data_IF_831218362231
#
_entry.id   IF_831218362231
#
_cell.length_a   1.000
_cell.length_b   1.000
_cell.length_c   1.000
_cell.angle_alpha   90.00
_cell.angle_beta   90.00
_cell.angle_gamma   90.00
#
_symmetry.space_group_name_H-M   'P 1'
#
loop_
_entity.id
_entity.type
_entity.pdbx_description
1 polymer ?
#
# COMPACT_ATOMS: atom_id res chain seq x y z
N UNK A 1 44.31 62.05 26.91
CA UNK A 1 43.30 61.46 26.93
C UNK A 1 43.03 61.43 25.81
N UNK A 2 42.80 62.61 25.00
CA UNK A 2 41.57 63.08 23.83
C UNK A 2 41.84 62.07 22.47
N UNK A 3 43.10 61.37 22.06
CA UNK A 3 43.66 60.31 21.10
C UNK A 3 42.78 58.71 21.15
N UNK A 4 42.82 58.17 22.68
CA UNK A 4 42.47 57.05 23.05
C UNK A 4 40.94 57.05 23.43
N UNK A 5 40.07 58.46 23.91
CA UNK A 5 38.83 58.38 23.54
C UNK A 5 38.01 58.43 21.97
N UNK A 6 38.98 59.13 21.16
CA UNK A 6 38.53 59.24 19.98
C UNK A 6 38.89 57.58 19.20
N UNK A 7 39.29 56.58 19.84
CA UNK A 7 39.20 55.21 19.38
C UNK A 7 38.01 54.88 20.03
N UNK A 8 37.95 54.44 20.79
CA UNK A 8 36.77 54.38 22.07
C UNK A 8 35.55 54.71 20.98
N UNK A 9 35.56 55.79 21.05
CA UNK A 9 34.00 56.44 20.17
C UNK A 9 34.09 55.47 18.63
N UNK A 10 35.17 55.21 18.22
CA UNK A 10 35.13 54.83 16.44
C UNK A 10 34.46 53.80 16.80
N UNK A 11 35.18 53.07 17.97
CA UNK A 11 34.40 51.61 18.33
C UNK A 11 33.41 51.24 18.54
N UNK A 12 32.84 51.96 19.63
CA UNK A 12 31.40 51.83 19.47
C UNK A 12 30.71 52.37 18.84
N UNK A 13 30.94 53.10 17.44
CA UNK A 13 30.11 53.52 16.66
C UNK A 13 30.34 51.97 15.55
N UNK A 14 31.49 51.51 15.42
CA UNK A 14 31.59 50.39 14.55
C UNK A 14 30.72 49.33 15.44
N UNK A 15 30.57 48.90 16.73
CA UNK A 15 30.06 47.95 17.50
C UNK A 15 28.17 48.24 17.27
N UNK A 16 27.58 49.47 17.48
CA UNK A 16 26.61 49.89 17.52
C UNK A 16 25.79 49.72 15.83
N UNK A 17 26.87 50.01 14.93
CA UNK A 17 26.64 49.68 13.41
C UNK A 17 26.06 48.35 12.69
N UNK A 18 27.18 47.24 13.62
CA UNK A 18 27.27 45.53 13.14
C UNK A 18 26.02 45.72 13.91
N UNK A 19 25.72 46.06 14.88
CA UNK A 19 24.36 45.22 15.68
C UNK A 19 23.39 45.76 14.67
N UNK A 20 23.54 47.09 14.35
CA UNK A 20 22.09 47.57 13.37
C UNK A 20 22.16 46.57 12.26
N UNK A 21 23.45 46.40 11.60
CA UNK A 21 23.23 45.66 10.60
C UNK A 21 22.69 44.21 10.94
N UNK A 22 23.33 43.53 11.78
CA UNK A 22 22.86 42.05 12.03
C UNK A 22 21.34 42.42 12.25
N UNK A 23 20.17 43.47 13.30
CA UNK A 23 19.33 43.42 13.54
C UNK A 23 18.18 43.50 12.37
N UNK A 24 19.23 44.54 11.52
CA UNK A 24 18.17 44.25 10.13
C UNK A 24 18.25 43.45 9.15
N UNK A 25 19.67 42.41 8.55
CA UNK A 25 19.13 41.36 8.61
C UNK A 25 18.75 39.93 9.24
N UNK A 26 18.27 40.42 10.64
CA UNK A 26 17.44 39.52 10.99
C UNK A 26 15.97 39.96 10.62
N UNK A 27 15.63 41.25 11.03
CA UNK A 27 14.19 41.53 9.87
C UNK A 27 13.94 41.26 8.63
N UNK A 28 15.06 41.26 7.75
CA UNK A 28 14.35 40.38 6.65
C UNK A 28 14.38 39.38 6.50
N UNK A 29 14.16 38.20 7.41
CA UNK A 29 13.41 36.86 7.57
C UNK A 29 12.78 37.14 8.81
N UNK A 30 11.63 38.06 8.86
CA UNK A 30 10.52 38.77 8.84
C UNK A 30 9.41 38.38 7.91
N UNK A 31 8.83 37.31 6.89
CA UNK A 31 7.25 37.70 6.50
C UNK A 31 7.00 38.50 6.16
N UNK A 32 7.07 38.47 4.68
CA UNK A 32 6.33 39.79 3.74
C UNK A 32 5.03 38.72 3.80
N UNK A 33 4.23 39.10 4.33
CA UNK A 33 2.56 39.27 4.34
C UNK A 33 1.82 40.29 4.07
N UNK A 34 2.28 40.05 2.47
CA UNK A 34 1.61 40.54 1.34
C UNK A 34 0.76 39.38 1.26
N UNK A 35 -0.61 39.49 1.58
CA UNK A 35 -1.99 38.56 1.77
C UNK A 35 -2.65 38.91 0.52
N UNK A 36 -2.02 39.08 -0.58
CA UNK A 36 -2.86 38.46 -1.17
C UNK A 36 -3.93 37.36 -1.31
N UNK A 37 -5.07 37.43 -1.34
CA UNK A 37 -6.37 36.21 -1.46
C UNK A 37 -6.28 35.25 -2.75
N UNK A 38 -5.22 35.43 -3.53
CA UNK A 38 -4.77 34.57 -4.32
C UNK A 38 -4.00 32.92 -4.08
N UNK A 39 -4.28 32.20 -3.25
CA UNK A 39 -3.60 30.92 -3.12
C UNK A 39 -2.83 30.53 -2.13
N UNK A 40 -3.15 30.96 -0.98
CA UNK A 40 -1.70 31.21 0.16
C UNK A 40 -1.38 29.35 -0.01
N UNK A 41 -1.83 28.40 0.04
CA UNK A 41 -0.80 27.15 -0.72
C UNK A 41 0.03 27.17 -1.35
N UNK A 42 0.17 27.89 -2.27
CA UNK A 42 1.43 27.75 -3.51
C UNK A 42 2.65 27.91 -3.00
N UNK A 43 2.76 28.89 -2.06
CA UNK A 43 3.96 29.26 -1.10
C UNK A 43 5.03 28.06 -0.77
N UNK A 44 4.20 26.97 -0.36
CA UNK A 44 4.85 26.24 0.31
C UNK A 44 4.69 25.16 -0.48
N UNK A 45 3.48 24.89 -1.17
CA UNK A 45 2.80 23.19 -1.65
C UNK A 45 3.40 23.64 -3.23
N UNK A 46 4.64 22.52 -3.65
CA UNK A 46 4.77 22.77 -5.05
C UNK A 46 4.69 21.45 -5.85
N UNK A 47 3.64 21.25 -6.80
CA UNK A 47 3.55 20.16 -7.85
C UNK A 47 4.42 20.65 -8.78
N UNK A 48 5.33 19.39 -9.10
CA UNK A 48 6.63 18.90 -9.93
C UNK A 48 6.13 17.62 -11.02
N UNK A 49 6.96 17.83 -12.07
CA UNK A 49 6.81 16.54 -13.19
C UNK A 49 7.46 15.30 -11.98
N UNK A 50 7.41 14.60 -12.29
CA UNK A 50 8.07 13.36 -11.87
C UNK A 50 9.29 12.82 -12.80
N UNK A 51 10.11 12.56 -12.57
CA UNK A 51 11.06 11.53 -13.16
C UNK A 51 10.42 9.66 -13.13
N UNK A 52 10.49 9.08 -14.20
CA UNK A 52 10.14 7.70 -14.33
C UNK A 52 11.55 7.23 -13.52
N UNK A 53 11.41 6.45 -12.96
CA UNK A 53 12.83 5.59 -12.30
C UNK A 53 14.15 4.49 -13.62
N UNK A 54 14.74 5.04 -13.46
CA UNK A 54 15.51 3.73 -14.21
C UNK A 54 15.25 2.15 -13.62
N UNK A 55 15.18 1.33 -14.61
CA UNK A 55 15.16 0.17 -14.16
C UNK A 55 14.17 -0.53 -13.53
N UNK A 56 13.03 0.09 -14.19
CA UNK A 56 11.50 -0.09 -13.55
C UNK A 56 11.42 -1.95 -13.76
N UNK A 57 11.25 -2.35 -12.94
CA UNK A 57 10.60 -4.38 -13.14
C UNK A 57 9.58 -4.71 -12.49
N UNK A 58 9.04 -5.33 -13.00
CA UNK A 58 7.84 -6.25 -12.10
C UNK A 58 8.48 -7.77 -11.77
N UNK A 59 8.67 -8.37 -10.86
CA UNK A 59 8.92 -9.77 -10.78
C UNK A 59 10.25 -9.99 -11.28
N UNK A 60 11.34 -8.96 -11.45
CA UNK A 60 12.30 -9.26 -12.46
C UNK A 60 12.21 -8.84 -13.84
N UNK A 61 10.85 -8.94 -14.79
CA UNK A 61 10.53 -8.22 -16.06
C UNK A 61 10.78 -6.97 -15.89
N UNK A 62 11.41 -6.81 -17.07
CA UNK A 62 12.08 -5.06 -17.12
C UNK A 62 10.11 -4.12 -18.05
N UNK A 63 10.02 -3.03 -17.27
CA UNK A 63 8.85 -2.14 -17.87
C UNK A 63 9.96 -1.28 -19.28
N UNK A 64 9.08 -0.85 -20.50
CA UNK A 64 9.30 -0.96 -21.78
C UNK A 64 9.60 0.86 -21.69
N UNK A 65 9.72 1.42 -20.99
CA UNK A 65 9.76 2.84 -20.89
C UNK A 65 10.15 3.75 -21.68
N UNK A 66 10.86 3.03 -22.64
CA UNK A 66 11.51 4.23 -23.89
C UNK A 66 10.25 3.72 -24.92
N UNK A 67 9.28 3.07 -24.84
CA UNK A 67 7.90 3.09 -25.89
C UNK A 67 7.11 4.06 -24.81
N UNK A 68 6.66 5.02 -26.04
CA UNK A 68 6.27 6.92 -25.20
C UNK A 68 4.69 6.30 -24.74
N UNK A 69 3.76 5.50 -25.12
CA UNK A 69 2.48 4.95 -24.39
C UNK A 69 2.71 3.99 -23.38
N UNK A 70 4.03 3.31 -22.60
CA UNK A 70 4.75 3.02 -21.73
C UNK A 70 5.00 3.74 -20.80
N UNK A 71 5.92 4.76 -21.34
CA UNK A 71 6.00 5.85 -20.25
C UNK A 71 4.58 7.10 -19.81
N UNK A 72 3.92 7.59 -20.64
CA UNK A 72 3.04 7.99 -20.39
C UNK A 72 1.85 7.46 -19.22
N UNK A 73 1.76 6.01 -19.27
CA UNK A 73 0.81 5.21 -18.72
C UNK A 73 1.37 4.73 -17.28
N UNK A 74 2.60 4.97 -17.09
CA UNK A 74 3.89 4.49 -16.29
C UNK A 74 3.88 5.98 -15.31
N UNK A 75 3.73 7.24 -15.72
CA UNK A 75 4.29 8.29 -15.41
C UNK A 75 2.73 8.53 -15.21
N UNK A 76 1.52 8.62 -15.78
CA UNK A 76 0.13 8.72 -15.02
C UNK A 76 0.13 8.15 -13.12
N UNK A 77 0.07 6.88 -13.73
CA UNK A 77 0.18 6.07 -12.15
C UNK A 77 0.96 6.60 -11.14
N UNK A 78 2.01 6.86 -12.03
CA UNK A 78 3.12 7.82 -10.63
C UNK A 78 2.81 9.25 -9.90
N UNK A 79 1.79 9.66 -10.96
CA UNK A 79 1.66 10.72 -10.49
C UNK A 79 0.07 10.75 -9.48
N UNK A 80 -0.33 10.32 -10.22
CA UNK A 80 -1.86 10.24 -9.22
C UNK A 80 -1.38 9.87 -7.65
N UNK A 81 -0.45 8.48 -7.48
CA UNK A 81 0.03 7.92 -6.42
C UNK A 81 0.62 8.97 -5.44
N UNK A 82 1.07 10.07 -6.17
CA UNK A 82 2.59 10.65 -5.68
C UNK A 82 1.76 12.02 -5.13
N UNK A 83 0.59 12.12 -5.52
CA UNK A 83 -0.02 14.03 -5.45
C UNK A 83 -1.84 13.06 -4.53
N UNK A 84 -1.86 11.61 -4.41
CA UNK A 84 -3.17 11.58 -3.45
C UNK A 84 -2.24 11.33 -2.27
N UNK A 85 -2.02 12.21 -1.88
CA UNK A 85 -0.75 12.11 -1.04
C UNK A 85 -1.43 11.37 0.55
N UNK A 86 -2.34 12.16 0.91
CA UNK A 86 -3.56 11.39 1.85
C UNK A 86 -3.53 9.91 2.06
N UNK A 87 -3.99 9.42 0.82
CA UNK A 87 -3.87 8.14 0.63
C UNK A 87 -2.65 7.46 0.71
N UNK A 88 -1.88 7.80 -0.02
CA UNK A 88 0.14 7.39 0.10
C UNK A 88 0.54 7.07 1.28
N UNK A 89 0.27 8.38 2.37
CA UNK A 89 0.81 8.08 3.59
C UNK A 89 0.08 6.51 4.13
N UNK A 90 -1.39 6.84 3.94
CA UNK A 90 -2.35 5.54 4.57
C UNK A 90 -1.59 4.11 3.95
N UNK A 91 -1.73 4.08 2.31
CA UNK A 91 -0.86 3.07 2.08
C UNK A 91 0.48 2.48 3.10
N UNK A 92 1.50 3.78 2.88
CA UNK A 92 2.59 3.18 3.65
C UNK A 92 2.72 2.75 4.88
N UNK A 93 1.50 3.46 5.93
CA UNK A 93 1.71 3.15 7.21
C UNK A 93 1.02 1.71 7.25
N UNK A 94 0.50 1.03 6.26
CA UNK A 94 -0.49 -0.20 6.69
C UNK A 94 0.57 -1.36 5.45
N UNK A 95 1.40 -0.93 4.58
CA UNK A 95 2.37 -1.79 4.21
C UNK A 95 3.19 -1.96 5.46
N UNK A 96 3.51 -0.84 6.19
CA UNK A 96 4.84 -1.68 7.33
C UNK A 96 4.27 -2.57 8.22
N UNK A 97 2.96 -2.71 8.69
CA UNK A 97 1.78 -3.37 9.03
C UNK A 97 1.67 -4.83 8.77
N UNK A 98 1.74 -4.57 7.40
CA UNK A 98 1.29 -6.23 6.63
C UNK A 98 2.32 -7.01 5.93
N UNK A 99 3.36 -6.52 5.18
CA UNK A 99 4.25 -6.59 4.58
C UNK A 99 5.06 -7.46 5.29
N UNK A 100 5.53 -7.56 6.45
CA UNK A 100 6.10 -8.10 7.50
C UNK A 100 5.34 -9.93 7.81
N UNK A 101 4.26 -9.78 7.52
CA UNK A 101 2.96 -11.00 7.79
C UNK A 101 3.37 -11.47 6.03
N UNK A 102 3.26 -11.00 4.76
CA UNK A 102 2.96 -11.25 3.50
C UNK A 102 3.92 -11.68 2.63
N UNK A 103 5.30 -11.27 2.94
CA UNK A 103 6.82 -11.44 2.41
C UNK A 103 6.83 -12.82 2.71
N UNK A 104 6.90 -13.68 3.86
CA UNK A 104 7.29 -15.39 4.38
C UNK A 104 6.25 -15.82 4.18
N UNK A 105 5.34 -15.22 3.87
CA UNK A 105 3.81 -16.08 2.82
C UNK A 105 4.20 -16.64 1.48
N UNK A 106 4.63 -15.12 0.89
CA UNK A 106 4.88 -15.09 -0.44
C UNK A 106 5.46 -16.17 -0.82
N UNK A 107 7.04 -16.00 0.06
CA UNK A 107 8.27 -17.10 0.02
C UNK A 107 7.50 -18.56 0.27
N UNK A 108 7.36 -18.85 1.09
CA UNK A 108 6.63 -20.06 1.33
C UNK A 108 5.96 -20.80 0.40
N UNK A 109 5.03 -20.05 -0.63
CA UNK A 109 3.94 -20.16 -1.45
C UNK A 109 5.38 -19.72 -3.34
N UNK A 110 6.11 -19.44 -2.99
CA UNK A 110 7.00 -19.57 -4.12
C UNK A 110 6.65 -18.05 -5.25
N UNK A 111 5.90 -17.24 -4.62
CA UNK A 111 5.80 -15.80 -5.31
C UNK A 111 6.78 -14.81 -5.42
N UNK A 112 7.13 -14.34 -6.69
CA UNK A 112 7.66 -13.14 -6.32
C UNK A 112 7.27 -11.83 -5.35
N UNK A 113 8.45 -11.33 -4.04
CA UNK A 113 7.85 -10.55 -3.57
C UNK A 113 7.50 -9.41 -3.83
N UNK A 114 7.80 -9.06 -5.20
CA UNK A 114 6.61 -7.61 -5.62
C UNK A 114 5.26 -7.74 -5.65
N UNK A 115 4.56 -9.13 -5.58
CA UNK A 115 3.19 -9.22 -5.47
C UNK A 115 2.62 -8.53 -3.86
N UNK A 116 3.46 -8.55 -3.20
CA UNK A 116 2.73 -8.02 -1.73
C UNK A 116 2.12 -6.13 -2.51
N UNK A 117 2.65 -5.91 -3.23
CA UNK A 117 1.93 -4.52 -3.81
C UNK A 117 1.04 -4.41 -4.67
N UNK A 118 1.05 -5.51 -5.46
CA UNK A 118 -0.38 -6.55 -5.83
C UNK A 118 -1.87 -6.33 -4.92
N UNK A 119 -1.47 -7.04 -3.90
CA UNK A 119 -2.22 -6.92 -2.55
C UNK A 119 -2.77 -5.62 -1.86
N UNK A 120 -1.81 -4.59 -2.11
CA UNK A 120 -1.63 -3.44 -1.19
C UNK A 120 -2.72 -2.91 -2.83
N UNK A 121 -2.62 -2.92 -3.89
CA UNK A 121 -2.98 -2.39 -5.19
C UNK A 121 -4.46 -2.73 -5.26
N UNK A 122 -4.79 -3.79 -4.78
CA UNK A 122 -6.52 -4.40 -4.57
C UNK A 122 -7.41 -3.96 -3.27
N UNK A 123 -6.90 -3.94 -1.43
CA UNK A 123 -7.68 -4.07 -1.00
C UNK A 123 -6.64 -2.15 -0.20
N UNK A 124 -5.93 -1.97 -0.51
CA UNK A 124 -5.11 -1.25 0.37
C UNK A 124 -5.03 -1.34 2.12
N UNK A 125 -4.99 -3.00 2.12
CA UNK A 125 -4.98 -3.57 3.43
C UNK A 125 -6.03 -3.30 3.91
N UNK A 126 -7.46 -3.06 3.75
CA UNK A 126 -9.00 -2.57 4.59
C UNK A 126 -9.58 -4.46 4.12
N UNK A 127 -9.83 -4.38 5.63
CA UNK A 127 -11.38 -5.81 5.34
C UNK A 127 -12.52 -5.22 5.08
N UNK A 128 -12.61 -4.58 3.53
CA UNK A 128 -13.70 -4.47 3.21
C UNK A 128 -14.03 -5.17 1.86
N UNK A 129 -15.28 -5.02 1.12
CA UNK A 129 -16.09 -5.72 0.06
C UNK A 129 -16.30 -4.48 -1.06
N UNK A 130 -15.58 -5.07 -2.21
CA UNK A 130 -16.09 -4.20 -3.35
C UNK A 130 -17.66 -4.04 -3.32
N UNK A 131 -17.93 -2.92 -4.31
CA UNK A 131 -19.34 -3.11 -4.92
C UNK A 131 -19.64 -4.39 -5.62
N UNK A 132 -18.79 -4.85 -6.21
CA UNK A 132 -18.70 -6.02 -7.25
C UNK A 132 -18.97 -7.68 -6.09
N UNK A 133 -18.80 -7.66 -4.96
CA UNK A 133 -18.74 -8.23 -3.83
C UNK A 133 -16.97 -9.28 -3.56
N UNK A 134 -15.96 -8.48 -4.15
CA UNK A 134 -14.45 -8.95 -4.23
C UNK A 134 -13.99 -8.52 -2.46
N UNK A 135 -13.68 -9.68 -1.81
CA UNK A 135 -13.47 -9.43 -0.45
C UNK A 135 -12.09 -9.41 0.08
N UNK A 136 -11.83 -9.33 1.23
CA UNK A 136 -10.05 -9.99 2.02
C UNK A 136 -9.08 -8.75 0.96
N UNK A 137 -7.97 -9.05 1.58
CA UNK A 137 -6.55 -8.63 1.53
C UNK A 137 -6.41 -8.63 -0.66
N UNK A 138 -6.70 -9.69 -1.03
CA UNK A 138 -6.16 -10.25 -2.45
C UNK A 138 -7.54 -10.44 -3.41
N UNK A 139 -8.54 -9.33 -2.65
CA UNK A 139 -9.73 -9.32 -3.42
C UNK A 139 -10.38 -10.02 -4.24
N UNK A 140 -10.94 -11.39 -3.46
CA UNK A 140 -11.58 -12.64 -4.18
C UNK A 140 -12.70 -12.36 -4.05
N UNK A 141 -13.08 -12.60 -5.88
CA UNK A 141 -14.63 -12.77 -6.07
C UNK A 141 -14.94 -14.22 -5.00
N UNK A 142 -16.30 -14.12 -4.48
CA UNK A 142 -16.90 -15.32 -3.82
C UNK A 142 -16.57 -16.41 -4.72
N UNK A 143 -17.02 -16.42 -6.08
CA UNK A 143 -17.21 -17.54 -6.96
C UNK A 143 -15.22 -18.09 -6.68
N UNK A 144 -14.46 -17.61 -7.21
CA UNK A 144 -12.78 -17.71 -7.38
C UNK A 144 -12.46 -18.38 -6.31
N UNK A 145 -13.13 -17.81 -4.89
CA UNK A 145 -12.31 -18.25 -3.94
C UNK A 145 -12.64 -19.71 -3.27
N UNK A 146 -14.00 -19.69 -3.50
CA UNK A 146 -14.41 -20.89 -3.50
C UNK A 146 -13.78 -22.54 -4.59
N UNK A 147 -14.18 -22.13 -5.79
CA UNK A 147 -13.35 -22.86 -6.77
C UNK A 147 -11.48 -23.57 -6.46
N UNK A 148 -10.82 -21.96 -5.36
CA UNK A 148 -9.62 -22.29 -5.12
C UNK A 148 -9.93 -22.68 -3.72
N UNK A 149 -10.84 -23.82 -2.73
CA UNK A 149 -11.27 -24.65 -1.74
C UNK A 149 -11.50 -23.26 -0.54
N UNK A 150 -11.31 -21.79 -0.47
CA UNK A 150 -11.39 -21.14 0.67
C UNK A 150 -13.12 -21.37 0.99
N UNK A 151 -13.48 -21.79 2.58
CA UNK A 151 -14.32 -21.67 3.29
C UNK A 151 -15.29 -20.44 3.08
N UNK A 152 -16.52 -20.28 2.04
CA UNK A 152 -16.88 -18.77 1.98
C UNK A 152 -18.28 -19.18 2.54
N UNK A 153 -19.23 -18.69 3.53
CA UNK A 153 -20.14 -18.93 3.69
C UNK A 153 -20.87 -17.66 4.84
N UNK A 154 -22.25 -17.79 4.99
CA UNK A 154 -22.38 -16.37 6.50
C UNK A 154 -21.56 -16.77 7.36
N UNK A 155 -21.52 -17.23 7.87
CA UNK A 155 -20.97 -17.77 9.43
C UNK A 155 -19.36 -17.14 8.96
N UNK A 156 -18.21 -18.14 8.08
CA UNK A 156 -17.05 -18.18 7.90
C UNK A 156 -16.87 -17.77 6.56
N UNK A 157 -15.82 -16.49 6.15
CA UNK A 157 -15.07 -16.36 4.80
C UNK A 157 -13.63 -16.23 4.87
N UNK A 158 -13.19 -17.14 4.55
CA UNK A 158 -11.63 -17.40 4.63
C UNK A 158 -10.92 -16.21 3.68
N UNK A 159 -11.65 -15.49 2.64
CA UNK A 159 -10.84 -14.62 2.03
C UNK A 159 -10.72 -13.76 3.19
N UNK A 160 -11.08 -13.11 3.56
CA UNK A 160 -10.32 -11.92 4.69
C UNK A 160 -9.43 -13.09 5.98
N UNK A 161 -9.23 -14.13 5.35
CA UNK A 161 -7.98 -15.20 6.16
C UNK A 161 -6.81 -14.93 5.53
N UNK A 162 -5.79 -13.91 5.96
CA UNK A 162 -4.30 -13.63 5.27
C UNK A 162 -3.91 -14.87 4.78
N UNK A 163 -3.59 -16.21 5.35
CA UNK A 163 -2.54 -17.28 5.39
C UNK A 163 -3.32 -17.93 4.55
N UNK A 164 -4.52 -18.09 4.46
CA UNK A 164 -5.36 -18.98 3.14
C UNK A 164 -5.75 -18.35 2.08
N UNK A 165 -6.32 -17.26 2.03
CA UNK A 165 -6.30 -15.98 1.11
C UNK A 165 -5.23 -15.79 0.48
N UNK A 166 -3.83 -15.96 0.58
CA UNK A 166 -2.38 -15.96 -0.05
C UNK A 166 -2.03 -16.84 -0.48
N UNK A 167 -2.32 -18.46 0.33
CA UNK A 167 -2.08 -19.11 -0.77
C UNK A 167 -3.01 -19.52 -2.04
N UNK A 168 -4.27 -18.73 -2.40
CA UNK A 168 -4.87 -19.17 -3.24
C UNK A 168 -4.65 -17.97 -3.90
N UNK A 169 -3.97 -16.98 -3.68
CA UNK A 169 -3.44 -15.54 -4.67
C UNK A 169 -2.19 -16.54 -5.42
N UNK A 170 -1.38 -17.09 -4.41
CA UNK A 170 -0.36 -17.53 -5.33
C UNK A 170 -0.78 -18.67 -6.08
N UNK A 171 -1.15 -19.45 -5.98
CA UNK A 171 -1.97 -20.79 -6.55
C UNK A 171 -2.46 -19.99 -8.11
N UNK A 172 -3.40 -19.02 -8.07
CA UNK A 172 -4.22 -18.23 -9.21
C UNK A 172 -2.84 -17.63 -10.30
N UNK A 173 -1.71 -16.60 -9.30
CA UNK A 173 -0.77 -16.07 -10.09
C UNK A 173 0.08 -16.69 -10.86
N UNK A 174 0.56 -18.41 -10.38
CA UNK A 174 1.18 -19.38 -10.14
C UNK A 174 0.83 -19.90 -11.93
N UNK A 175 -0.28 -20.18 -11.55
CA UNK A 175 -1.37 -20.79 -12.86
C UNK A 175 -1.31 -19.98 -14.22
N UNK A 176 -1.38 -18.32 -14.13
CA UNK A 176 -1.71 -17.13 -14.66
C UNK A 176 -0.13 -17.21 -15.43
N UNK A 177 1.12 -17.50 -14.62
CA UNK A 177 2.19 -17.10 -15.13
C UNK A 177 2.79 -18.96 -16.00
N UNK A 178 2.18 -19.69 -15.44
CA UNK A 178 2.27 -20.60 -16.28
C UNK A 178 1.82 -21.01 -17.61
N UNK A 179 0.48 -20.02 -18.15
CA UNK A 179 -0.04 -19.85 -19.08
C UNK A 179 0.31 -18.73 -20.10
N UNK A 180 1.10 -17.77 -19.24
CA UNK A 180 1.31 -16.54 -20.31
C UNK A 180 2.93 -16.43 -20.23
N UNK A 181 3.76 -17.08 -19.44
CA UNK A 181 5.21 -17.12 -19.41
C UNK A 181 5.72 -15.98 -18.61
N UNK A 182 5.05 -14.80 -17.99
CA UNK A 182 4.94 -13.94 -18.06
C UNK A 182 4.49 -13.11 -16.73
N UNK A 183 4.65 -12.56 -15.55
CA UNK A 183 4.55 -11.92 -14.26
C UNK A 183 3.59 -11.00 -14.53
N UNK A 184 3.97 -9.72 -15.93
CA UNK A 184 3.07 -8.63 -16.42
C UNK A 184 2.04 -9.14 -16.40
N UNK A 185 1.81 -9.77 -17.37
CA UNK A 185 0.73 -10.88 -18.12
C UNK A 185 -0.25 -11.38 -16.36
N UNK A 186 0.45 -12.25 -15.53
CA UNK A 186 -0.40 -12.36 -14.47
C UNK A 186 -1.02 -12.08 -13.84
N UNK A 187 -0.60 -10.56 -13.69
CA UNK A 187 -0.79 -9.60 -12.71
C UNK A 187 -2.21 -8.89 -13.33
N UNK A 188 -2.36 -8.72 -14.70
CA UNK A 188 -3.05 -8.43 -15.57
C UNK A 188 -4.15 -9.16 -15.87
N UNK A 189 -4.00 -10.89 -15.99
CA UNK A 189 -4.93 -11.44 -15.72
C UNK A 189 -5.54 -11.90 -14.05
N UNK A 190 -5.01 -11.48 -13.12
CA UNK A 190 -5.25 -11.01 -11.87
C UNK A 190 -6.72 -10.60 -12.15
N UNK A 191 -6.49 -9.36 -12.41
CA UNK A 191 -7.70 -8.37 -12.86
C UNK A 191 -8.77 -8.49 -13.59
N UNK A 192 -8.05 -8.93 -14.49
CA UNK A 192 -9.37 -9.05 -16.17
C UNK A 192 -9.45 -10.74 -16.22
N UNK A 193 -9.68 -11.96 -15.36
CA UNK A 193 -8.86 -13.13 -15.82
C UNK A 193 -8.26 -13.64 -16.73
N UNK A 194 -8.09 -15.14 -16.65
CA UNK A 194 -7.15 -15.31 -17.35
C UNK A 194 -7.80 -15.67 -19.01
N UNK A 195 -9.33 -16.28 -19.07
CA UNK A 195 -9.72 -15.96 -20.24
C UNK A 195 -9.83 -14.55 -20.92
N UNK A 196 -10.01 -13.45 -20.44
CA UNK A 196 -10.21 -12.28 -21.03
C UNK A 196 -8.41 -11.61 -21.66
N UNK A 197 -7.76 -11.90 -21.08
CA UNK A 197 -6.23 -11.69 -21.36
C UNK A 197 -5.96 -12.48 -22.45
N UNK A 198 -6.11 -13.89 -22.48
CA UNK A 198 -5.40 -14.87 -23.22
C UNK A 198 -6.51 -14.28 -24.63
N UNK A 199 -7.66 -14.30 -24.72
CA UNK A 199 -8.45 -13.75 -25.96
C UNK A 199 -8.19 -12.52 -27.06
N UNK A 200 -7.55 -11.54 -25.49
CA UNK A 200 -7.02 -10.40 -26.52
C UNK A 200 -5.81 -10.51 -26.95
N UNK A 201 -4.76 -11.10 -26.48
CA UNK A 201 -3.33 -11.69 -26.97
C UNK A 201 -3.87 -12.39 -28.35
N UNK A 202 -4.69 -13.22 -27.98
CA UNK A 202 -4.73 -13.90 -29.37
C UNK A 202 -5.18 -13.11 -30.51
N UNK A 203 -6.53 -12.13 -30.22
CA UNK A 203 -6.98 -11.53 -31.07
C UNK A 203 -6.08 -10.55 -31.48
N UNK A 204 -4.73 -9.77 -31.02
CA UNK A 204 -3.94 -8.77 -31.63
C UNK A 204 -3.14 -9.46 -32.04
N UNK A 205 -2.32 -10.76 -31.57
CA UNK A 205 -1.66 -11.10 -32.59
C UNK A 205 -0.46 -10.89 -31.73
N UNK A 206 -0.60 -10.31 -30.33
CA UNK A 206 0.46 -10.00 -29.06
C UNK A 206 1.06 -10.66 -28.45
N UNK A 207 1.90 -11.01 -27.75
CA UNK A 207 2.39 -11.99 -26.45
C UNK A 207 2.72 -11.38 -25.19
N UNK A 208 3.18 -9.62 -25.27
CA UNK A 208 3.35 -9.21 -23.74
C UNK A 208 2.57 -8.10 -23.41
N UNK A 209 2.49 -7.74 -22.10
CA UNK A 209 1.12 -7.00 -21.65
C UNK A 209 1.12 -5.44 -22.10
N UNK A 210 2.35 -5.00 -22.71
CA UNK A 210 2.99 -3.29 -23.07
C UNK A 210 2.45 -3.32 -24.24
N UNK A 211 1.92 -4.72 -25.02
CA UNK A 211 1.57 -4.24 -26.26
C UNK A 211 -0.38 -4.10 -26.70
N UNK A 212 -0.55 -4.95 -25.48
CA UNK A 212 -1.76 -5.25 -25.77
C UNK A 212 -2.73 -4.57 -25.15
N UNK A 213 -3.77 -4.46 -25.95
CA UNK A 213 -5.33 -3.07 -25.71
C UNK A 213 -5.62 -3.89 -24.56
N UNK A 214 -5.68 -3.53 -23.57
CA UNK A 214 -6.57 -4.41 -22.56
C UNK A 214 -7.75 -3.34 -22.32
N UNK A 215 -8.82 -3.77 -21.22
CA UNK A 215 -9.82 -2.75 -20.69
C UNK A 215 -9.19 -1.40 -19.72
N UNK A 216 -9.28 -0.77 -19.69
CA UNK A 216 -8.96 0.90 -19.13
C UNK A 216 -8.36 0.05 -17.46
N UNK A 217 -9.07 -0.48 -17.07
CA UNK A 217 -8.77 -0.56 -15.40
C UNK A 217 -7.54 -1.50 -15.43
N UNK A 218 -7.31 -2.72 -16.10
CA UNK A 218 -6.55 -3.27 -16.24
C UNK A 218 -5.29 -3.00 -17.15
N UNK A 219 -5.09 -2.42 -18.29
CA UNK A 219 -3.95 -1.17 -18.61
C UNK A 219 -3.48 -0.67 -17.39
N UNK A 220 -4.14 0.34 -16.36
CA UNK A 220 -3.82 0.87 -15.43
C UNK A 220 -3.20 0.07 -14.23
N UNK A 221 -3.75 -1.24 -14.12
CA UNK A 221 -3.66 -2.15 -12.89
C UNK A 221 -1.93 -2.36 -13.03
N UNK A 222 -1.19 -2.82 -13.70
CA UNK A 222 0.33 -3.28 -13.69
C UNK A 222 0.95 -2.01 -13.52
N UNK A 223 0.69 -0.92 -14.06
CA UNK A 223 1.21 0.49 -13.62
C UNK A 223 1.16 0.90 -12.15
N UNK A 224 -0.01 1.07 -12.02
CA UNK A 224 -0.20 1.43 -10.38
C UNK A 224 0.57 -0.10 -9.27
N UNK A 225 0.57 -1.02 -9.64
CA UNK A 225 1.30 -2.09 -8.95
C UNK A 225 2.67 -1.49 -8.82
N UNK A 226 3.49 -1.05 -9.64
CA UNK A 226 4.45 -0.43 -10.12
C UNK A 226 4.77 0.99 -9.18
N UNK A 227 3.84 1.64 -9.71
CA UNK A 227 3.72 2.95 -8.90
C UNK A 227 4.03 2.63 -7.35
N UNK A 228 3.21 2.34 -6.56
CA UNK A 228 2.75 2.22 -5.26
C UNK A 228 4.44 1.50 -5.04
N UNK A 229 5.05 0.19 -5.64
CA UNK A 229 6.46 -0.02 -5.17
C UNK A 229 7.52 0.50 -4.93
N UNK A 230 7.66 1.59 -6.22
CA UNK A 230 8.33 2.77 -6.80
C UNK A 230 8.42 3.52 -5.06
N UNK A 231 7.00 3.91 -5.16
CA UNK A 231 6.90 5.10 -3.72
C UNK A 231 7.02 4.77 -2.34
N UNK A 232 6.39 3.39 -2.13
CA UNK A 232 6.64 2.65 -1.39
C UNK A 232 8.16 2.16 -0.66
N UNK A 233 9.08 2.01 -1.68
CA UNK A 233 10.07 1.64 -1.52
C UNK A 233 10.96 2.93 -1.31
N UNK A 234 10.60 4.35 -1.80
CA UNK A 234 11.26 5.60 -2.13
C UNK A 234 10.58 6.20 -1.70
N UNK A 235 10.09 6.61 -0.11
CA UNK A 235 8.97 7.83 0.39
C UNK A 235 9.27 8.47 0.39
N UNK A 236 10.51 9.15 0.65
CA UNK A 236 11.19 10.24 0.91
C UNK A 236 11.84 11.15 -0.83
N UNK A 237 11.99 10.40 -1.69
CA UNK A 237 11.86 11.14 -3.41
C UNK A 237 10.67 11.53 -3.28
N UNK A 238 9.59 11.16 -3.08
CA UNK A 238 8.16 11.21 -3.45
C UNK A 238 7.60 12.32 -2.61
N UNK A 239 8.22 12.51 -1.50
CA UNK A 239 7.98 13.72 -0.39
C UNK A 239 6.77 13.34 0.47
N UNK A 240 6.76 12.27 1.22
CA UNK A 240 6.38 11.30 2.09
C UNK A 240 7.54 11.57 2.91
N UNK A 241 6.81 12.49 3.97
CA UNK A 241 7.76 12.96 5.60
C UNK A 241 6.76 12.30 6.57
N UNK A 242 7.36 11.24 7.31
CA UNK A 242 6.89 10.19 8.63
C UNK A 242 7.95 9.83 9.57
N UNK A 243 7.95 9.89 10.93
CA UNK A 243 8.45 9.44 12.00
C UNK A 243 8.62 7.68 11.81
N UNK A 244 9.28 6.84 12.25
CA UNK A 244 9.11 5.58 12.74
C UNK A 244 7.58 5.24 13.63
N UNK A 245 7.33 5.99 14.46
CA UNK A 245 6.04 6.28 15.54
C UNK A 245 5.14 6.32 14.89
N UNK A 246 5.15 6.67 14.07
CA UNK A 246 3.92 7.24 12.72
C UNK A 246 3.27 6.00 12.02
N UNK A 247 4.04 4.86 12.07
CA UNK A 247 4.12 3.66 11.03
C UNK A 247 2.95 2.33 12.10
N UNK A 248 2.10 2.29 11.14
CA UNK A 248 0.74 1.24 11.88
C UNK A 248 2.11 -0.13 11.92
N UNK A 249 1.47 -1.07 13.10
CA UNK A 249 2.40 -2.12 13.55
C UNK A 249 1.39 -3.06 13.85
N UNK A 250 1.38 -4.26 13.48
CA UNK A 250 0.73 -5.46 14.31
C UNK A 250 1.12 -6.10 15.86
N UNK A 251 0.38 -6.48 16.80
CA UNK A 251 0.41 -6.53 17.48
C UNK A 251 0.55 -8.06 17.39
N UNK A 252 1.24 -8.66 18.66
CA UNK A 252 1.94 -9.54 18.47
C UNK A 252 0.97 -10.74 19.25
N UNK A 253 0.73 -11.69 18.42
CA UNK A 253 -0.44 -12.96 18.33
C UNK A 253 0.04 -14.53 18.75
N UNK A 254 -0.75 -15.50 19.31
CA UNK A 254 -0.80 -16.58 19.42
C UNK A 254 -1.94 -17.16 18.60
N UNK A 255 -1.73 -18.35 17.88
CA UNK A 255 -2.56 -19.48 17.52
C UNK A 255 -3.35 -19.86 18.64
N UNK A 256 -4.70 -20.41 18.42
CA UNK A 256 -5.62 -21.70 19.44
C UNK A 256 -6.42 -22.46 17.94
N UNK A 257 -6.22 -23.69 18.84
CA UNK A 257 -6.77 -24.17 17.80
C UNK A 257 -8.65 -24.79 18.80
N UNK A 258 -9.40 -24.13 18.09
CA UNK A 258 -10.74 -24.80 18.09
C UNK A 258 -11.26 -25.15 17.25
N UNK A 259 -12.29 -26.10 17.53
CA UNK A 259 -13.21 -27.74 17.03
C UNK A 259 -14.35 -27.43 17.54
N UNK A 260 -14.48 -27.03 18.49
CA UNK A 260 -16.09 -26.76 18.87
C UNK A 260 -17.07 -25.40 18.62
N UNK A 261 -18.20 -25.56 18.39
CA UNK A 261 -19.05 -24.47 18.57
C UNK A 261 -18.75 -23.49 19.41
N UNK A 262 -18.87 -21.72 18.86
CA UNK A 262 -18.87 -20.67 19.94
C UNK A 262 -20.00 -20.11 19.71
N UNK A 263 -20.47 -20.07 21.10
CA UNK A 263 -22.39 -19.37 20.96
C UNK A 263 -22.25 -18.15 20.78
N UNK A 264 -21.33 -17.64 21.59
CA UNK A 264 -20.94 -16.00 22.00
C UNK A 264 -19.71 -15.66 22.04
N UNK A 265 -19.02 -14.78 20.20
CA UNK A 265 -17.65 -14.18 20.87
C UNK A 265 -17.47 -13.65 21.51
N UNK A 266 -18.44 -12.46 21.54
CA UNK A 266 -18.35 -11.64 23.22
C UNK A 266 -17.78 -12.25 24.27
N UNK A 267 -18.17 -13.54 24.59
CA UNK A 267 -18.33 -14.14 25.97
C UNK A 267 -16.86 -14.68 25.59
N UNK A 268 -16.67 -15.44 24.66
CA UNK A 268 -14.98 -16.04 24.54
C UNK A 268 -14.11 -15.17 24.20
N UNK A 269 -14.34 -14.13 23.19
CA UNK A 269 -13.04 -12.71 23.49
C UNK A 269 -12.87 -12.51 25.09
N UNK A 270 -13.37 -12.64 26.24
CA UNK A 270 -13.48 -12.06 27.33
C UNK A 270 -12.37 -13.22 27.92
N UNK A 271 -12.34 -14.20 27.79
CA UNK A 271 -11.36 -15.39 28.48
C UNK A 271 -10.44 -15.05 28.06
N UNK A 272 -10.00 -14.26 26.69
CA UNK A 272 -8.61 -14.25 26.41
C UNK A 272 -8.02 -12.47 26.31
N UNK A 273 -8.97 -11.62 27.71
CA UNK A 273 -8.50 -10.09 27.61
C UNK A 273 -8.99 -9.18 26.55
N UNK A 274 -9.80 -9.94 25.87
CA UNK A 274 -10.27 -9.29 24.49
C UNK A 274 -11.84 -8.36 24.33
N UNK A 275 -12.17 -7.47 24.20
CA UNK A 275 -13.49 -7.32 23.72
C UNK A 275 -13.56 -7.74 22.22
N UNK A 276 -14.82 -7.54 21.78
CA UNK A 276 -15.68 -7.74 20.43
C UNK A 276 -15.14 -7.12 19.15
N UNK A 277 -14.65 -6.12 19.55
CA UNK A 277 -14.34 -5.34 18.52
C UNK A 277 -12.77 -6.06 17.98
N UNK A 278 -11.58 -5.92 19.06
CA UNK A 278 -10.55 -6.36 19.31
C UNK A 278 -10.51 -7.71 18.45
N UNK A 279 -11.44 -9.14 19.21
CA UNK A 279 -11.46 -10.26 18.67
C UNK A 279 -11.31 -10.34 17.03
N UNK A 280 -12.99 -9.17 15.92
CA UNK A 280 -13.43 -9.36 15.19
C UNK A 280 -12.07 -8.93 14.12
N UNK A 281 -10.83 -7.81 14.63
CA UNK A 281 -9.72 -7.04 14.03
C UNK A 281 -9.09 -8.20 13.37
N UNK A 282 -8.56 -9.04 15.01
CA UNK A 282 -7.94 -10.31 14.53
C UNK A 282 -8.07 -11.28 13.76
N UNK A 283 -9.69 -11.39 13.72
CA UNK A 283 -10.08 -12.98 12.89
C UNK A 283 -11.18 -12.59 12.03
N UNK A 284 -11.13 -11.42 10.84
CA UNK A 284 -12.06 -10.91 10.16
C UNK A 284 -12.71 -12.09 9.76
N UNK A 285 -12.24 -13.46 9.51
CA UNK A 285 -12.66 -14.18 8.86
C UNK A 285 -14.06 -14.78 8.90
N UNK A 286 -14.11 -14.87 10.84
CA UNK A 286 -15.15 -15.19 11.69
C UNK A 286 -16.42 -14.25 11.57
N UNK A 287 -17.47 -14.27 10.54
CA UNK A 287 -18.15 -12.51 10.13
C UNK A 287 -19.32 -13.09 10.98
N UNK A 288 -20.12 -13.45 11.92
CA UNK A 288 -21.32 -13.78 12.84
C UNK A 288 -20.24 -13.55 14.07
N UNK A 289 -21.53 -13.05 14.96
CA UNK A 289 -21.03 -12.56 16.44
C UNK A 289 -20.97 -15.05 17.11
N UNK A 290 -20.97 -15.79 16.32
CA UNK A 290 -20.92 -17.12 16.59
C UNK A 290 -19.75 -17.98 15.71
N UNK A 291 -19.54 -19.30 16.30
CA UNK A 291 -19.19 -20.03 15.21
C UNK A 291 -20.12 -21.13 14.90
N UNK A 292 -20.82 -21.87 14.06
CA UNK A 292 -21.38 -22.65 14.27
C UNK A 292 -20.84 -24.29 14.04
N UNK A 293 -19.78 -24.53 13.89
CA UNK A 293 -19.01 -25.59 13.96
C UNK A 293 -19.19 -26.90 14.17
N UNK A 294 -20.70 -27.04 13.65
CA UNK A 294 -21.25 -28.70 13.88
C UNK A 294 -20.34 -29.68 13.32
N UNK A 295 -19.68 -29.75 12.45
CA UNK A 295 -18.69 -30.74 11.46
C UNK A 295 -17.29 -30.99 12.15
N UNK A 296 -16.95 -30.18 13.32
CA UNK A 296 -15.75 -30.46 14.53
C UNK A 296 -14.79 -30.36 13.82
N UNK A 297 -14.87 -28.92 12.39
CA UNK A 297 -13.73 -28.88 12.07
C UNK A 297 -12.55 -27.62 12.75
N UNK A 298 -11.69 -28.19 12.41
CA UNK A 298 -10.62 -27.34 13.50
C UNK A 298 -10.67 -25.85 12.76
N UNK A 299 -10.31 -25.33 13.67
CA UNK A 299 -9.97 -23.41 13.20
C UNK A 299 -9.00 -23.38 14.08
N UNK A 300 -8.41 -22.33 13.64
CA UNK A 300 -7.04 -21.37 14.29
C UNK A 300 -7.58 -20.29 14.11
N UNK A 301 -7.94 -19.55 15.49
CA UNK A 301 -8.32 -18.17 16.04
C UNK A 301 -7.06 -17.64 16.72
N UNK A 302 -6.75 -16.83 16.14
CA UNK A 302 -5.49 -15.26 16.65
C UNK A 302 -6.27 -14.98 17.97
N UNK A 303 -5.29 -14.74 19.23
CA UNK A 303 -5.76 -13.89 20.17
C UNK A 303 -4.25 -13.51 20.25
N UNK A 304 -4.32 -12.38 21.11
CA UNK A 304 -2.71 -11.69 22.03
C UNK A 304 -1.94 -12.64 22.25
N UNK A 305 -0.49 -12.58 21.95
CA UNK A 305 0.73 -12.85 22.55
C UNK A 305 0.16 -12.08 24.31
N UNK A 306 0.48 -13.48 24.76
CA UNK A 306 0.52 -12.61 26.40
C UNK A 306 2.17 -12.28 26.80
#
# INVERSE_FOLDING_TARGET
>A
MKTSQRYLSLLSVIIVTAVFFSAIQKSETNVSSNTDPETQTAITYKIKSLKLPENLNLAGERVPVEIEDVRERMERELLVNTYWQSNGLLLIKRANKYFPVLEPLLKKYGLPDDFKFLALAESAFIDETSSAGAAGMWHFMRTTGKEYGLEINSNVDERYHIEKSTKVAAEYLKKSYNRFNSWTLAAAAYNAGNYGVAKRLKTQEVNNYYDAKLPDETERYVFRILALKEIISNPKKYGFVFEKEDLYTIEKTRTIKVDTAISNITHFAKNYGMNYKEFKILNPWLRENKLNNKSRKMYEIKIPAK
#
